data_IF_708182989991
#
_entry.id   IF_708182989991
#
_cell.length_a   1.000
_cell.length_b   1.000
_cell.length_c   1.000
_cell.angle_alpha   90.00
_cell.angle_beta   90.00
_cell.angle_gamma   90.00
#
_symmetry.space_group_name_H-M   'P 1'
#
loop_
_entity.id
_entity.type
_entity.pdbx_description
1 polymer ?
#
# COMPACT_ATOMS: atom_id res chain seq x y z
N UNK A 1 -0.65 -39.89 35.35
CA UNK A 1 0.28 -39.56 34.28
C UNK A 1 -0.68 -38.48 34.07
N UNK A 2 -0.22 -37.17 33.83
CA UNK A 2 -0.43 -35.47 33.04
C UNK A 2 0.00 -35.52 31.80
N UNK A 3 -1.27 -35.87 30.60
CA UNK A 3 -0.63 -35.53 29.65
C UNK A 3 -1.06 -34.20 29.28
N UNK A 4 0.35 -33.38 28.88
CA UNK A 4 0.32 -31.79 28.55
C UNK A 4 0.35 -31.16 26.95
N UNK A 5 -1.13 -31.71 26.43
CA UNK A 5 -1.28 -31.38 25.39
C UNK A 5 -0.68 -29.65 25.33
N UNK A 6 0.33 -29.05 24.43
CA UNK A 6 1.14 -28.46 23.75
C UNK A 6 0.09 -27.34 22.77
N UNK A 7 -1.07 -26.58 22.70
CA UNK A 7 -1.67 -26.00 21.91
C UNK A 7 -0.53 -25.08 21.37
N UNK A 8 0.03 -25.26 19.69
CA UNK A 8 0.78 -24.54 19.08
C UNK A 8 -0.05 -23.21 18.63
N UNK A 9 -0.19 -22.36 18.52
CA UNK A 9 -0.64 -21.21 18.32
C UNK A 9 -0.45 -20.51 17.42
N UNK A 10 -0.55 -21.02 16.17
CA UNK A 10 -0.16 -20.44 14.88
C UNK A 10 -0.91 -18.89 15.11
N UNK A 11 0.23 -18.00 15.07
CA UNK A 11 -0.12 -16.36 14.68
C UNK A 11 -0.08 -16.41 13.49
N UNK A 12 -1.77 -15.76 13.27
CA UNK A 12 -1.06 -14.94 11.56
C UNK A 12 -0.48 -14.33 11.42
N UNK A 13 0.41 -14.56 10.04
CA UNK A 13 1.66 -13.73 9.85
C UNK A 13 0.51 -12.54 8.98
N UNK A 14 0.66 -11.51 9.75
CA UNK A 14 0.04 -10.41 8.67
C UNK A 14 0.64 -10.09 7.02
N UNK A 15 0.54 -10.56 6.22
CA UNK A 15 1.13 -10.15 5.10
C UNK A 15 0.95 -8.72 4.48
N UNK A 16 1.72 -7.66 4.72
CA UNK A 16 1.72 -6.64 3.86
C UNK A 16 1.14 -6.98 2.18
N UNK A 17 0.42 -6.47 1.79
CA UNK A 17 0.02 -6.47 0.28
C UNK A 17 -0.26 -5.26 -0.19
N UNK A 18 -0.03 -5.24 -1.87
CA UNK A 18 -0.31 -3.78 -2.48
C UNK A 18 -1.49 -3.83 -3.17
N UNK A 19 -2.32 -2.51 -2.75
CA UNK A 19 -3.73 -2.62 -3.58
C UNK A 19 -3.71 -1.28 -4.45
N UNK A 20 -4.07 -1.12 -5.45
CA UNK A 20 -4.37 -0.40 -6.15
C UNK A 20 -5.92 0.65 -6.00
N UNK A 21 -5.98 1.38 -5.46
CA UNK A 21 -7.21 2.15 -4.75
C UNK A 21 -8.12 2.43 -6.23
N UNK A 22 -9.01 3.01 -5.73
CA UNK A 22 -10.11 3.53 -6.60
C UNK A 22 -9.82 4.92 -6.83
N UNK A 23 -10.45 5.53 -7.89
CA UNK A 23 -10.24 7.02 -8.08
C UNK A 23 -10.47 8.11 -6.94
N UNK A 24 -9.40 9.02 -6.45
CA UNK A 24 -9.81 10.16 -5.22
C UNK A 24 -9.69 9.56 -4.17
N UNK A 25 -9.38 8.00 -3.82
CA UNK A 25 -9.55 7.17 -2.42
C UNK A 25 -8.48 7.33 -1.65
N UNK A 26 -8.07 7.37 -0.48
CA UNK A 26 -6.49 7.39 0.64
C UNK A 26 -6.25 5.75 0.30
N UNK A 27 -5.45 5.65 1.00
CA UNK A 27 -5.13 4.48 1.63
C UNK A 27 -5.88 3.82 2.91
N UNK A 28 -6.54 5.32 3.40
CA UNK A 28 -7.59 4.25 4.79
C UNK A 28 -8.56 3.59 4.48
N UNK A 29 -9.44 4.46 3.38
CA UNK A 29 -10.09 3.90 2.77
C UNK A 29 -10.09 2.65 1.96
N UNK A 30 -8.97 2.39 1.13
CA UNK A 30 -8.46 1.18 0.57
C UNK A 30 -8.46 0.20 1.66
N UNK A 31 -7.83 0.08 2.37
CA UNK A 31 -7.23 -0.63 2.94
C UNK A 31 -8.26 -0.95 4.24
N UNK A 32 -9.44 -0.49 4.16
CA UNK A 32 -10.72 -0.70 5.45
C UNK A 32 -10.88 -2.11 5.84
N UNK A 33 -10.98 -2.80 4.50
CA UNK A 33 -11.21 -4.28 4.43
C UNK A 33 -10.60 -5.49 5.25
N UNK A 34 -8.74 -4.44 5.24
CA UNK A 34 -7.48 -5.13 5.05
C UNK A 34 -6.84 -4.73 6.67
N UNK A 35 -6.96 -5.20 7.86
CA UNK A 35 -6.68 -4.66 8.24
C UNK A 35 -5.93 -2.99 8.79
N UNK A 36 -5.80 -2.31 7.74
CA UNK A 36 -5.90 -1.16 7.68
C UNK A 36 -4.38 -0.67 7.28
N UNK A 37 -4.08 0.03 6.36
CA UNK A 37 -2.45 0.93 5.83
C UNK A 37 -1.98 0.75 7.06
N UNK A 38 -0.18 0.02 6.32
CA UNK A 38 1.11 0.97 7.42
C UNK A 38 1.51 2.01 6.75
N UNK A 39 1.49 2.56 7.49
CA UNK A 39 2.82 4.26 7.06
C UNK A 39 4.07 3.73 7.15
N UNK A 40 5.04 2.93 7.40
CA UNK A 40 6.09 2.17 7.17
C UNK A 40 6.38 1.38 6.12
N UNK A 41 5.38 0.63 5.33
CA UNK A 41 5.57 -0.04 4.41
C UNK A 41 6.15 0.69 2.69
N UNK A 42 6.46 2.25 2.96
CA UNK A 42 6.33 2.82 2.24
C UNK A 42 7.52 2.36 0.68
N UNK A 43 7.66 2.74 -0.56
CA UNK A 43 8.90 2.29 -1.13
C UNK A 43 9.60 3.29 -0.74
N UNK A 44 10.92 3.29 -0.46
CA UNK A 44 12.23 3.80 -0.78
C UNK A 44 12.98 4.02 -2.05
N UNK A 45 12.98 2.77 -2.77
CA UNK A 45 13.52 3.04 -4.46
C UNK A 45 12.75 2.95 -5.09
N UNK A 46 13.68 2.87 -6.76
CA UNK A 46 12.40 2.68 -7.06
C UNK A 46 12.49 0.86 -7.69
N UNK A 47 12.77 0.03 -7.37
CA UNK A 47 13.08 -1.58 -7.25
C UNK A 47 11.94 -1.19 -6.35
N UNK A 48 11.82 -0.76 -4.91
CA UNK A 48 10.97 -1.35 -3.98
C UNK A 48 9.83 -1.02 -5.09
N UNK A 49 9.48 0.34 -5.40
CA UNK A 49 8.26 0.31 -5.90
C UNK A 49 7.74 -0.38 -7.16
N UNK A 50 8.75 -1.17 -8.14
CA UNK A 50 8.73 -1.97 -9.22
C UNK A 50 7.93 -3.08 -8.78
N UNK A 51 8.30 -3.41 -7.28
CA UNK A 51 7.63 -4.79 -6.22
C UNK A 51 5.83 -4.47 -5.93
N UNK A 52 5.70 -3.23 -6.10
CA UNK A 52 4.56 -2.78 -5.19
C UNK A 52 3.87 -2.81 -7.10
N UNK A 53 4.38 -2.24 -8.21
CA UNK A 53 3.78 -2.80 -9.26
C UNK A 53 3.06 -3.93 -9.05
N UNK A 54 4.24 -5.06 -9.47
CA UNK A 54 3.85 -6.37 -9.81
C UNK A 54 2.95 -7.00 -8.76
N UNK A 55 3.11 -6.77 -7.13
CA UNK A 55 1.70 -7.09 -6.45
C UNK A 55 0.48 -6.67 -6.90
N UNK A 56 0.45 -5.06 -7.08
CA UNK A 56 -0.88 -4.26 -7.20
C UNK A 56 -1.25 -5.10 -8.74
N UNK A 57 -0.85 -6.26 -9.55
CA UNK A 57 -0.76 -6.39 -10.98
C UNK A 57 -0.70 -5.17 -11.56
N UNK A 58 -0.35 -3.72 -11.92
CA UNK A 58 -0.44 -3.11 -13.01
C UNK A 58 0.84 -2.63 -13.54
N UNK A 59 0.62 -2.14 -14.54
CA UNK A 59 2.00 -1.72 -15.63
C UNK A 59 1.45 -0.06 -15.77
N UNK A 60 2.82 0.34 -15.66
CA UNK A 60 2.93 2.17 -16.08
C UNK A 60 3.39 1.89 -17.50
N UNK A 61 3.31 2.93 -18.57
CA UNK A 61 4.18 3.20 -19.47
C UNK A 61 5.31 4.30 -19.47
N UNK A 62 5.16 4.72 -18.24
CA UNK A 62 6.31 5.20 -17.75
C UNK A 62 6.47 5.44 -15.97
N UNK A 63 7.19 5.44 -15.29
CA UNK A 63 7.64 5.89 -13.76
C UNK A 63 8.32 6.93 -13.63
N UNK A 64 8.10 8.07 -12.88
CA UNK A 64 8.88 8.91 -12.70
C UNK A 64 8.91 8.83 -11.05
N UNK A 65 10.26 9.64 -10.34
CA UNK A 65 10.14 10.40 -9.12
C UNK A 65 9.25 10.76 -8.85
N UNK A 66 8.10 10.68 -7.56
CA UNK A 66 7.16 11.31 -7.23
C UNK A 66 7.44 12.58 -6.17
N UNK A 67 6.72 13.21 -6.14
CA UNK A 67 6.95 14.34 -4.99
C UNK A 67 5.72 14.82 -4.28
N UNK A 68 4.83 14.00 -4.78
CA UNK A 68 3.32 14.20 -4.12
C UNK A 68 3.09 13.41 -2.39
N UNK A 69 2.31 13.84 -2.10
CA UNK A 69 1.71 13.52 -0.25
C UNK A 69 1.94 12.36 -0.91
N UNK A 70 1.02 12.13 -1.97
CA UNK A 70 -0.13 10.52 -2.17
C UNK A 70 0.65 9.92 -2.92
N UNK A 71 1.97 10.22 -3.16
CA UNK A 71 2.50 8.99 -4.02
C UNK A 71 2.70 7.79 -2.90
N UNK A 72 2.86 6.66 -3.39
CA UNK A 72 3.10 5.87 -4.90
C UNK A 72 1.47 5.85 -5.69
N UNK A 73 1.18 6.52 -6.94
CA UNK A 73 0.23 6.76 -7.20
C UNK A 73 0.38 6.56 -8.74
N UNK A 74 -0.85 6.61 -9.69
CA UNK A 74 -0.97 6.82 -11.41
C UNK A 74 -2.44 7.22 -11.46
N UNK A 75 -2.07 8.06 -13.06
CA UNK A 75 -3.30 8.97 -13.65
C UNK A 75 -4.12 7.77 -15.08
N UNK A 76 -3.47 6.49 -14.44
CA UNK A 76 -4.17 5.36 -15.22
C UNK A 76 -3.10 5.27 -16.63
N UNK A 77 -2.00 5.91 -16.95
CA UNK A 77 -1.18 5.50 -17.46
C UNK A 77 0.02 5.71 -17.21
N UNK A 78 0.57 6.88 -16.61
CA UNK A 78 2.09 6.97 -15.76
C UNK A 78 1.79 7.17 -14.44
N UNK A 79 3.09 7.07 -13.79
CA UNK A 79 3.23 6.29 -12.32
C UNK A 79 4.31 7.22 -11.82
N UNK A 80 3.57 8.48 -10.05
CA UNK A 80 4.62 8.52 -9.56
C UNK A 80 5.09 7.79 -8.33
N UNK A 81 6.34 7.30 -7.63
CA UNK A 81 6.31 6.68 -6.62
C UNK A 81 7.20 6.84 -5.23
N UNK A 82 7.72 7.94 -5.61
CA UNK A 82 8.77 8.99 -4.08
C UNK A 82 7.66 9.85 -4.11
N UNK A 83 6.77 9.65 -2.42
CA UNK A 83 6.45 10.23 -1.85
C UNK A 83 7.29 11.42 -0.85
N UNK A 84 6.53 12.63 -0.74
CA UNK A 84 7.50 13.66 0.30
C UNK A 84 7.68 13.26 1.72
N UNK A 85 8.82 12.61 1.92
CA UNK A 85 9.29 12.21 3.52
C UNK A 85 9.26 13.25 4.77
N UNK A 86 9.44 14.74 4.35
CA UNK A 86 9.52 15.47 5.20
C UNK A 86 8.15 16.21 5.75
N UNK A 87 7.20 15.96 5.41
CA UNK A 87 6.04 15.56 5.60
C UNK A 87 5.50 15.47 7.31
N UNK A 88 4.61 16.30 8.24
CA UNK A 88 4.45 16.04 9.38
C UNK A 88 3.15 14.93 9.23
N UNK A 89 2.30 14.71 8.02
CA UNK A 89 1.21 13.98 7.75
C UNK A 89 1.54 12.71 7.32
N UNK A 90 0.37 12.03 7.77
CA UNK A 90 0.70 10.11 7.37
C UNK A 90 0.30 10.21 6.10
N UNK A 91 0.81 9.32 5.13
CA UNK A 91 0.35 9.31 3.79
C UNK A 91 -0.79 8.79 3.46
N UNK A 92 -1.27 7.50 4.48
CA UNK A 92 -2.02 6.93 4.40
C UNK A 92 -3.85 7.48 4.24
N UNK A 93 -3.63 8.59 4.87
CA UNK A 93 -4.83 9.61 5.03
C UNK A 93 -4.60 10.66 3.93
N UNK A 94 -3.58 10.71 3.03
CA UNK A 94 -3.71 11.74 1.81
C UNK A 94 -4.55 11.53 0.90
N UNK A 95 -4.88 12.39 0.15
CA UNK A 95 -6.21 12.49 -0.24
C UNK A 95 -5.61 12.49 -2.00
N UNK A 96 -6.29 12.22 -3.35
CA UNK A 96 -5.79 12.68 -4.60
C UNK A 96 -7.07 13.55 -5.16
N UNK A 97 -6.85 13.86 -6.53
CA UNK A 97 -7.69 13.96 -6.99
C UNK A 97 -8.47 12.88 -8.09
N UNK A 98 -9.49 13.64 -8.58
CA UNK A 98 -10.32 12.35 -9.02
C UNK A 98 -9.92 11.99 -10.29
N UNK A 99 -8.75 11.97 -11.15
CA UNK A 99 -8.17 11.82 -11.91
C UNK A 99 -7.03 9.91 -11.62
N UNK A 100 -6.75 10.52 -10.28
CA UNK A 100 -5.47 9.85 -9.74
C UNK A 100 -6.11 8.62 -9.00
N UNK A 101 -5.35 7.41 -8.68
CA UNK A 101 -5.35 6.25 -8.26
C UNK A 101 -4.18 6.12 -7.44
N UNK A 102 -4.50 5.51 -6.10
CA UNK A 102 -3.06 5.33 -5.11
C UNK A 102 -2.51 4.20 -5.27
N UNK A 103 -1.44 3.42 -4.78
CA UNK A 103 -0.78 2.12 -4.72
C UNK A 103 -0.65 2.32 -3.12
N UNK A 104 -1.74 1.39 -2.39
CA UNK A 104 -1.62 1.47 -1.01
C UNK A 104 -1.03 0.30 -0.25
N UNK A 105 -0.35 0.18 0.74
CA UNK A 105 0.08 -0.52 1.14
C UNK A 105 -0.72 -1.46 2.48
N UNK A 106 -1.45 -2.15 2.23
CA UNK A 106 -2.54 -3.01 2.99
C UNK A 106 -2.13 -4.21 3.94
N UNK A 107 -1.82 -4.23 5.52
CA UNK A 107 -1.37 -5.28 6.66
C UNK A 107 -2.29 -6.01 6.17
N UNK A 108 -3.46 -6.79 5.40
CA UNK A 108 -3.44 -7.91 4.91
C UNK A 108 -3.68 -7.80 3.81
N UNK A 109 -3.64 -9.34 2.77
CA UNK A 109 -4.55 -9.80 1.22
C UNK A 109 -6.12 -10.24 1.74
N UNK A 110 -6.63 -10.25 3.02
CA UNK A 110 -7.63 -10.39 2.77
C UNK A 110 -8.88 -9.92 1.92
N UNK A 111 -9.54 -10.03 1.12
CA UNK A 111 -10.61 -9.75 0.16
C UNK A 111 -12.26 -9.75 1.13
N UNK A 112 -13.20 -8.97 0.90
CA UNK A 112 -14.31 -9.24 1.11
C UNK A 112 -15.07 -10.53 0.62
#
# INVERSE_FOLDING_TARGET
>A
MRVYFLALFVLPTQSLTWVKGAKGADCNTVCSSRDGCDENAWPKSLGEFEDVLEISGYTCEGIQSGGAPFDPSTDGTYCGWEGVTSSRKPRCGEKTDSGTFRFCPCVSDREL
#
